data_IF_421159114799
#
_entry.id   IF_421159114799
#
_cell.length_a   1.000
_cell.length_b   1.000
_cell.length_c   1.000
_cell.angle_alpha   90.00
_cell.angle_beta   90.00
_cell.angle_gamma   90.00
#
_symmetry.space_group_name_H-M   'P 1'
#
loop_
_entity.id
_entity.type
_entity.pdbx_description
1 polymer ?
#
# COMPACT_ATOMS: atom_id res chain seq x y z
N UNK A 1 -12.37 28.82 5.84
CA UNK A 1 -12.64 27.24 4.43
C UNK A 1 -11.15 27.05 3.98
N UNK A 2 -11.42 26.17 3.75
CA UNK A 2 -9.73 24.91 3.35
C UNK A 2 -9.63 25.83 2.18
N UNK A 3 -8.13 25.98 2.15
CA UNK A 3 -7.47 25.59 0.55
C UNK A 3 -7.19 24.69 -0.20
N UNK A 4 -7.78 24.94 -1.52
CA UNK A 4 -7.50 23.49 -2.34
C UNK A 4 -5.93 22.42 -1.71
N UNK A 5 -4.85 23.21 -1.67
CA UNK A 5 -3.37 22.39 -1.51
C UNK A 5 -3.82 21.63 -0.51
N UNK A 6 -4.24 22.64 0.42
CA UNK A 6 -4.08 21.79 2.33
C UNK A 6 -5.04 20.89 2.18
N UNK A 7 -6.32 20.66 1.38
CA UNK A 7 -6.98 19.68 1.12
C UNK A 7 -6.31 17.87 0.29
N UNK A 8 -5.59 18.56 -0.50
CA UNK A 8 -4.70 17.86 -1.43
C UNK A 8 -3.69 17.36 -0.72
N UNK A 9 -2.77 17.81 0.04
CA UNK A 9 -1.79 17.07 0.79
C UNK A 9 -2.96 16.54 2.22
N UNK A 10 -3.92 16.60 2.43
CA UNK A 10 -4.27 15.52 3.36
C UNK A 10 -5.34 14.44 2.79
N UNK A 11 -5.70 14.40 1.44
CA UNK A 11 -5.87 13.43 -0.03
C UNK A 11 -4.19 12.62 0.34
N UNK A 12 -3.70 13.02 0.18
CA UNK A 12 -1.89 12.31 -0.34
C UNK A 12 -1.72 11.61 0.83
N UNK A 13 -1.79 12.39 2.32
CA UNK A 13 -1.37 11.69 3.52
C UNK A 13 -2.22 10.55 3.69
N UNK A 14 -3.97 10.70 3.47
CA UNK A 14 -4.57 9.91 4.15
C UNK A 14 -4.48 8.07 2.91
N UNK A 15 -4.19 8.77 1.57
CA UNK A 15 -3.79 7.71 0.45
C UNK A 15 -2.98 6.67 0.64
N UNK A 16 -1.80 7.52 1.58
CA UNK A 16 -0.41 6.93 2.09
C UNK A 16 -0.97 5.47 3.24
N UNK A 17 -1.33 6.48 4.17
CA UNK A 17 -2.15 5.49 5.20
C UNK A 17 -3.04 4.25 5.30
N UNK A 18 -3.58 4.68 3.91
CA UNK A 18 -4.59 3.48 3.93
C UNK A 18 -3.74 2.36 3.06
N UNK A 19 -3.22 2.72 1.96
CA UNK A 19 -1.50 1.81 1.42
C UNK A 19 -0.97 1.33 2.14
N UNK A 20 -0.75 2.00 3.51
CA UNK A 20 0.34 1.53 3.93
C UNK A 20 -0.73 0.42 5.43
N UNK A 21 -1.81 0.62 5.45
CA UNK A 21 -2.40 -0.24 6.42
C UNK A 21 -2.67 -1.71 5.22
N UNK A 22 -3.21 -1.22 4.07
CA UNK A 22 -3.83 -2.73 3.53
C UNK A 22 -2.28 -3.90 3.12
N UNK A 23 -0.80 -3.03 2.70
CA UNK A 23 -0.11 -4.03 2.71
C UNK A 23 0.50 -4.28 3.95
N UNK A 24 0.28 -4.11 5.60
CA UNK A 24 0.41 -4.51 6.88
C UNK A 24 -0.80 -5.57 6.73
N UNK A 25 -1.72 -5.45 6.50
CA UNK A 25 -2.72 -6.52 6.82
C UNK A 25 -2.93 -8.17 5.50
N UNK A 26 -2.48 -7.28 4.62
CA UNK A 26 -2.26 -8.98 4.06
C UNK A 26 -0.96 -9.34 3.85
N UNK A 27 -0.04 -8.34 4.53
CA UNK A 27 1.36 -9.34 4.86
C UNK A 27 1.28 -10.25 6.12
N UNK A 28 0.37 -9.66 6.94
CA UNK A 28 0.06 -10.73 8.10
C UNK A 28 -0.78 -11.60 7.85
N UNK A 29 -1.73 -11.39 7.26
CA UNK A 29 -2.70 -12.76 6.72
C UNK A 29 -2.13 -13.85 6.08
N UNK A 30 -0.89 -13.06 5.51
CA UNK A 30 0.00 -14.57 4.92
C UNK A 30 1.01 -14.83 5.91
N UNK A 31 1.06 -14.28 7.15
CA UNK A 31 1.71 -14.91 8.01
C UNK A 31 3.78 -14.36 7.82
N UNK A 32 3.78 -13.45 6.82
CA UNK A 32 5.38 -12.94 6.25
C UNK A 32 5.60 -12.24 7.01
N UNK A 33 6.99 -12.03 7.42
CA UNK A 33 7.83 -10.91 7.79
C UNK A 33 7.71 -10.01 6.22
N UNK A 34 8.26 -8.52 7.17
CA UNK A 34 8.69 -6.94 5.94
C UNK A 34 9.82 -7.44 4.93
N UNK A 35 10.77 -8.61 5.79
CA UNK A 35 11.51 -9.04 4.64
C UNK A 35 11.84 -10.17 4.12
N UNK A 36 10.46 -11.14 4.24
CA UNK A 36 10.06 -11.91 3.03
C UNK A 36 9.18 -10.83 1.87
N UNK A 37 8.54 -10.17 2.18
CA UNK A 37 8.01 -9.34 1.21
C UNK A 37 9.40 -8.42 0.24
N UNK A 38 10.15 -8.02 0.92
CA UNK A 38 11.16 -7.30 0.57
C UNK A 38 11.98 -7.92 -0.94
N UNK A 39 12.06 -9.35 -0.12
CA UNK A 39 12.58 -10.32 -1.19
C UNK A 39 11.77 -10.67 -2.37
N UNK A 40 10.53 -10.64 -1.62
CA UNK A 40 9.74 -11.21 -3.18
C UNK A 40 9.24 -9.99 -4.03
N UNK A 41 9.97 -8.89 -3.22
CA UNK A 41 9.44 -7.27 -4.13
C UNK A 41 10.44 -7.17 -5.35
N UNK A 42 11.57 -7.45 -5.17
CA UNK A 42 13.15 -7.37 -5.36
C UNK A 42 13.43 -5.69 -4.69
N UNK A 43 12.75 -5.95 -3.47
CA UNK A 43 13.56 -4.51 -2.67
C UNK A 43 14.35 -4.84 -1.06
N UNK A 44 14.55 -3.88 -0.59
CA UNK A 44 14.92 -4.24 0.75
C UNK A 44 13.96 -4.08 2.02
N UNK A 45 14.18 -4.16 2.91
CA UNK A 45 13.29 -4.37 4.04
C UNK A 45 12.63 -3.35 5.03
N UNK A 46 13.90 -2.21 4.58
CA UNK A 46 13.55 -0.46 5.28
C UNK A 46 12.29 -0.20 4.09
N UNK A 47 12.72 -0.42 2.69
CA UNK A 47 11.96 0.01 1.91
C UNK A 47 10.27 0.00 2.21
N UNK A 48 9.94 -1.62 2.16
CA UNK A 48 8.73 -2.33 3.01
C UNK A 48 8.39 -1.30 4.55
N UNK A 49 9.69 -1.42 5.17
CA UNK A 49 9.29 -0.56 6.65
C UNK A 49 8.40 0.89 6.28
N UNK A 50 9.09 1.74 5.21
CA UNK A 50 8.65 3.03 4.94
C UNK A 50 7.57 3.05 4.43
N UNK A 51 6.87 2.14 3.12
CA UNK A 51 5.73 1.74 2.90
C UNK A 51 4.53 1.39 3.88
N UNK A 52 5.15 0.62 4.67
CA UNK A 52 3.88 0.55 5.90
C UNK A 52 3.66 0.90 6.96
N UNK A 53 5.29 2.06 7.26
CA UNK A 53 4.72 3.16 7.93
C UNK A 53 4.44 4.97 7.35
N UNK A 54 3.85 4.60 5.96
CA UNK A 54 3.28 5.57 5.28
C UNK A 54 4.12 7.36 4.63
N UNK A 55 5.43 6.66 4.55
CA UNK A 55 5.86 7.59 4.86
C UNK A 55 5.87 8.21 3.31
N UNK A 56 5.19 7.62 2.49
CA UNK A 56 5.14 8.23 1.23
C UNK A 56 3.94 8.05 0.04
N UNK A 57 3.33 8.01 -0.63
CA UNK A 57 2.20 7.82 -1.57
C UNK A 57 3.37 6.84 -2.76
N UNK A 58 2.86 5.58 -3.10
CA UNK A 58 4.08 4.79 -3.83
C UNK A 58 3.42 5.07 -5.20
N UNK A 59 4.48 4.88 -6.13
CA UNK A 59 4.33 5.06 -7.66
C UNK A 59 3.70 3.63 -8.34
N UNK A 60 3.06 3.67 -9.45
CA UNK A 60 2.19 2.95 -9.75
C UNK A 60 3.17 1.23 -10.20
N UNK A 61 5.09 1.68 -10.39
CA UNK A 61 5.29 0.31 -10.97
C UNK A 61 5.82 -0.07 -9.40
N UNK A 62 5.63 0.75 -8.06
CA UNK A 62 5.96 0.01 -6.68
C UNK A 62 4.62 -1.12 -6.22
N UNK A 63 3.27 0.19 -6.46
CA UNK A 63 2.04 -0.86 -6.15
C UNK A 63 1.99 -2.50 -6.70
N UNK A 64 2.61 -2.43 -8.33
CA UNK A 64 2.39 -3.96 -9.54
C UNK A 64 3.12 -4.68 -8.03
N UNK A 65 4.93 -4.28 -7.85
CA UNK A 65 5.29 -5.16 -7.40
C UNK A 65 4.85 -6.10 -6.16
N UNK A 66 4.88 -4.87 -5.35
CA UNK A 66 3.71 -5.13 -3.98
C UNK A 66 2.71 -6.17 -4.05
N UNK A 67 2.08 -5.85 -4.72
CA UNK A 67 0.97 -6.86 -5.31
C UNK A 67 1.17 -8.00 -5.71
N UNK A 68 1.91 -8.30 -6.33
CA UNK A 68 2.66 -9.54 -6.55
C UNK A 68 3.32 -10.49 -5.39
N UNK A 69 4.16 -9.53 -4.85
CA UNK A 69 4.95 -10.06 -3.82
C UNK A 69 3.85 -11.15 -2.35
N UNK A 70 2.62 -10.30 -2.27
CA UNK A 70 1.65 -10.55 -1.38
C UNK A 70 0.63 -11.49 -2.44
N UNK A 71 1.21 -12.06 -3.40
CA UNK A 71 0.13 -13.21 -3.91
C UNK A 71 -1.77 -12.23 -3.78
N UNK A 72 -1.64 -11.05 -4.48
CA UNK A 72 -2.69 -10.29 -4.55
C UNK A 72 -3.40 -9.61 -6.02
N UNK A 73 -4.30 -9.36 -6.52
CA UNK A 73 -4.39 -8.30 -7.11
C UNK A 73 -4.99 -6.68 -5.90
N UNK A 74 -4.77 -5.95 -6.53
CA UNK A 74 -4.87 -4.54 -6.30
C UNK A 74 -5.94 -3.68 -6.57
N UNK A 75 -6.73 -3.00 -5.74
CA UNK A 75 -8.11 -2.25 -5.82
C UNK A 75 -7.84 -0.76 -5.04
N UNK A 76 -7.73 0.18 -6.37
CA UNK A 76 -7.81 1.24 -5.37
C UNK A 76 -9.01 1.95 -6.01
N UNK A 77 -9.57 2.72 -5.18
CA UNK A 77 -10.93 4.07 -5.53
C UNK A 77 -10.60 4.88 -4.49
N UNK A 78 -10.64 5.69 -5.65
CA UNK A 78 -10.38 7.64 -4.98
C UNK A 78 -11.43 8.07 -5.83
N UNK A 79 -12.33 8.98 -4.22
CA UNK A 79 -13.34 9.98 -5.04
C UNK A 79 -13.00 11.35 -4.14
N UNK A 80 -13.88 12.50 -3.93
CA UNK A 80 -14.28 13.46 -3.27
C UNK A 80 -13.42 13.58 -1.55
N UNK A 81 -14.29 12.21 -1.36
CA UNK A 81 -14.36 11.84 0.57
C UNK A 81 -13.27 11.03 0.52
N UNK A 82 -12.92 9.90 0.20
CA UNK A 82 -12.74 8.41 0.41
C UNK A 82 -11.65 8.25 -0.63
N UNK A 83 -10.67 7.71 0.21
CA UNK A 83 -9.59 6.76 -0.46
C UNK A 83 -9.51 5.21 0.15
N UNK A 84 -9.90 4.16 -0.87
CA UNK A 84 -9.91 2.72 -0.63
C UNK A 84 -8.88 2.18 -1.24
N UNK A 85 -7.90 1.35 -0.94
CA UNK A 85 -7.14 0.58 -0.80
C UNK A 85 -7.69 -0.94 -0.65
N UNK A 86 -7.47 -1.70 -1.13
CA UNK A 86 -7.51 -3.30 -0.72
C UNK A 86 -6.50 -4.25 -1.52
N UNK A 87 -5.92 -5.53 -0.84
CA UNK A 87 -5.18 -6.46 -1.41
C UNK A 87 -6.31 -7.58 -1.96
N UNK A 88 -6.73 -8.40 -2.96
CA UNK A 88 -7.23 -9.23 -3.07
C UNK A 88 -6.70 -10.91 -3.11
N UNK A 89 -6.41 -11.34 -2.25
CA UNK A 89 -5.62 -12.39 -2.41
C UNK A 89 -6.25 -13.28 -3.55
N UNK A 90 -5.67 -14.25 -4.37
CA UNK A 90 -5.21 -14.91 -5.11
C UNK A 90 -6.28 -16.39 -4.12
N UNK A 91 -6.87 -17.34 -4.72
CA UNK A 91 -7.36 -18.53 -4.43
C UNK A 91 -5.95 -19.14 -4.41
N UNK A 92 -5.67 -19.92 -3.34
CA UNK A 92 -5.15 -20.99 -3.84
C UNK A 92 -5.22 -22.13 -4.67
N UNK A 93 -4.83 -22.37 -5.56
CA UNK A 93 -4.84 -23.69 -6.66
C UNK A 93 -4.47 -24.62 -6.07
#
# INVERSE_FOLDING_TARGET
METPEAAADRAEIRLAMTFAKAVYDRRTELGLTQTEVAERAGLTQAKISRIEGADAVPTLPLLRRVAMALDASLNIALDADHEEVRFVGHPAA
#
